data_IF_074055700955
#
_entry.id   IF_074055700955
#
_cell.length_a   1.000
_cell.length_b   1.000
_cell.length_c   1.000
_cell.angle_alpha   90.00
_cell.angle_beta   90.00
_cell.angle_gamma   90.00
#
_symmetry.space_group_name_H-M   'P 1'
#
loop_
_entity.id
_entity.type
_entity.pdbx_description
1 polymer ?
#
# COMPACT_ATOMS: atom_id res chain seq x y z
N UNK A 1 25.24 59.03 32.50
CA UNK A 1 23.64 58.36 31.65
C UNK A 1 24.69 57.16 30.86
N UNK A 2 24.51 55.92 31.41
CA UNK A 2 24.73 54.55 31.02
C UNK A 2 22.73 53.93 30.96
N UNK A 3 22.65 53.54 29.53
CA UNK A 3 21.58 52.79 29.36
C UNK A 3 21.62 51.56 28.87
N UNK A 4 21.31 50.54 29.79
CA UNK A 4 21.67 49.28 29.65
C UNK A 4 20.44 48.59 29.21
N UNK A 5 20.37 48.14 28.18
CA UNK A 5 19.29 47.53 27.05
C UNK A 5 19.51 46.02 27.32
N UNK A 6 18.54 45.55 28.10
CA UNK A 6 18.21 44.22 28.51
C UNK A 6 17.19 43.53 27.21
N UNK A 7 18.54 42.75 26.68
CA UNK A 7 17.44 41.70 25.43
C UNK A 7 17.11 40.84 26.58
N UNK A 8 15.89 40.55 26.28
CA UNK A 8 15.08 39.33 26.56
C UNK A 8 15.19 38.71 25.39
N UNK A 9 16.13 37.71 25.44
CA UNK A 9 15.62 36.19 24.95
C UNK A 9 15.13 35.37 25.53
N UNK A 10 13.61 35.23 24.98
CA UNK A 10 12.62 34.74 25.61
C UNK A 10 13.32 33.01 24.67
N UNK A 11 13.89 32.08 25.58
CA UNK A 11 14.00 30.84 25.51
C UNK A 11 12.61 29.94 25.43
N UNK A 12 12.32 30.16 24.05
CA UNK A 12 11.03 28.80 23.94
C UNK A 12 11.89 27.60 23.32
N UNK A 13 12.32 27.17 24.36
CA UNK A 13 12.85 25.56 24.63
C UNK A 13 11.33 25.04 24.65
N UNK A 14 11.19 24.48 23.90
CA UNK A 14 9.49 23.47 23.66
C UNK A 14 10.52 22.14 24.34
N UNK A 15 10.05 21.83 25.79
CA UNK A 15 10.38 20.48 26.06
C UNK A 15 9.93 19.22 25.38
N UNK A 16 10.97 18.93 24.07
CA UNK A 16 10.62 17.51 23.60
C UNK A 16 10.32 16.61 24.60
N UNK A 17 9.08 16.17 24.95
CA UNK A 17 8.20 14.52 25.62
C UNK A 17 9.15 13.55 25.17
N UNK A 18 9.36 12.88 26.29
CA UNK A 18 10.29 11.53 26.32
C UNK A 18 8.94 10.74 26.32
N UNK A 19 9.22 10.15 24.89
CA UNK A 19 8.12 8.57 25.31
C UNK A 19 8.76 7.54 24.68
N UNK A 20 7.92 6.64 25.61
CA UNK A 20 8.01 5.07 25.65
C UNK A 20 7.51 4.08 24.87
N UNK A 21 8.24 3.59 23.70
CA UNK A 21 7.73 2.35 23.17
C UNK A 21 7.78 1.05 23.76
N UNK A 22 6.34 0.51 23.24
CA UNK A 22 6.39 -1.54 23.94
C UNK A 22 6.55 -1.98 22.62
N UNK A 23 7.10 -3.07 22.98
CA UNK A 23 7.16 -3.59 21.35
C UNK A 23 7.90 -4.87 21.03
N UNK A 24 8.45 -5.29 20.17
CA UNK A 24 9.20 -6.33 19.55
C UNK A 24 10.03 -5.70 18.70
N UNK A 25 11.47 -5.78 19.09
CA UNK A 25 12.78 -5.60 18.03
C UNK A 25 12.74 -6.93 17.00
N UNK A 26 11.92 -6.26 15.90
CA UNK A 26 12.39 -7.06 15.05
C UNK A 26 13.31 -6.94 13.70
N UNK A 27 14.24 -5.91 14.05
CA UNK A 27 15.31 -5.92 12.75
C UNK A 27 16.21 -4.70 13.30
N UNK A 28 17.91 -4.89 13.16
CA UNK A 28 18.33 -3.97 13.38
C UNK A 28 19.83 -3.49 12.64
N UNK A 29 19.76 -2.61 11.53
CA UNK A 29 20.66 -2.16 10.83
C UNK A 29 22.18 -2.09 11.23
N UNK A 30 23.15 -2.48 10.18
CA UNK A 30 24.48 -2.13 10.40
C UNK A 30 24.78 -0.65 11.14
N UNK A 31 25.71 -0.70 11.68
CA UNK A 31 26.19 0.36 11.64
C UNK A 31 27.01 1.47 10.82
N UNK A 32 26.24 2.21 10.24
CA UNK A 32 26.59 2.75 9.25
C UNK A 32 27.49 4.39 9.40
N UNK A 33 28.24 4.66 8.71
CA UNK A 33 28.94 6.27 8.82
C UNK A 33 27.99 7.11 7.95
N UNK A 34 27.78 8.25 8.12
CA UNK A 34 27.32 9.61 7.47
C UNK A 34 28.18 9.82 6.19
N UNK A 35 28.19 9.96 5.12
CA UNK A 35 28.97 10.27 4.22
C UNK A 35 28.73 11.86 3.70
N UNK A 36 28.35 12.97 5.20
CA UNK A 36 28.38 14.43 4.91
C UNK A 36 28.91 14.58 6.04
N UNK A 37 28.94 13.61 7.25
CA UNK A 37 30.45 14.10 8.21
C UNK A 37 30.62 12.57 8.81
N UNK A 38 31.68 12.50 9.97
CA UNK A 38 32.30 11.49 10.18
C UNK A 38 31.58 10.35 11.28
N UNK A 39 30.28 11.01 11.90
CA UNK A 39 29.75 10.47 12.57
C UNK A 39 28.41 9.26 12.01
N UNK A 40 28.43 8.18 13.01
CA UNK A 40 27.57 6.85 13.09
C UNK A 40 27.04 6.99 13.40
N UNK A 41 25.89 6.32 12.63
CA UNK A 41 23.95 5.54 13.30
C UNK A 41 23.95 4.48 12.97
N UNK A 42 22.77 4.05 13.72
CA UNK A 42 21.93 2.62 13.10
C UNK A 42 20.51 3.05 13.40
N UNK A 43 19.89 2.09 12.26
CA UNK A 43 18.74 2.20 12.92
C UNK A 43 18.11 0.76 13.23
N UNK A 44 16.83 0.83 13.65
CA UNK A 44 15.90 -0.76 14.55
C UNK A 44 14.33 -0.23 13.90
N UNK A 45 13.96 -1.75 13.72
CA UNK A 45 12.43 -1.60 13.58
C UNK A 45 11.70 -2.09 15.08
N UNK A 46 10.87 -1.72 15.77
CA UNK A 46 9.91 -2.12 16.83
C UNK A 46 8.59 -2.34 15.65
N UNK A 47 8.14 -3.50 16.17
CA UNK A 47 6.79 -3.50 16.12
C UNK A 47 5.76 -3.58 17.30
N UNK A 48 4.92 -2.69 16.91
CA UNK A 48 3.89 -2.48 18.55
C UNK A 48 2.72 -3.47 18.13
N UNK A 49 1.83 -3.21 19.48
CA UNK A 49 0.80 -4.13 19.62
C UNK A 49 -0.42 -3.84 18.53
N UNK A 50 -0.41 -2.69 17.58
CA UNK A 50 -1.64 -2.52 16.01
C UNK A 50 -0.79 -3.25 15.48
N UNK A 51 0.53 -4.07 15.26
CA UNK A 51 1.05 -4.79 14.37
C UNK A 51 1.81 -3.50 13.05
N UNK A 52 1.48 -2.20 13.43
CA UNK A 52 2.57 -1.36 12.72
C UNK A 52 3.96 -1.71 13.48
N UNK A 53 4.91 -1.07 12.67
CA UNK A 53 6.01 -0.67 12.43
C UNK A 53 6.87 0.16 12.40
N UNK A 54 7.56 0.80 13.64
CA UNK A 54 8.51 2.28 13.70
C UNK A 54 9.63 1.91 14.10
N UNK A 55 10.07 3.26 13.25
CA UNK A 55 11.83 3.01 12.89
C UNK A 55 12.39 3.74 14.07
N UNK A 56 13.39 3.36 15.07
CA UNK A 56 13.83 4.07 15.84
C UNK A 56 15.53 4.43 15.20
N UNK A 57 16.15 5.56 15.36
CA UNK A 57 17.17 5.91 14.68
C UNK A 57 18.01 6.43 16.31
N UNK A 58 19.34 5.78 16.48
CA UNK A 58 20.60 6.23 16.93
C UNK A 58 21.47 6.80 16.24
N UNK A 59 21.74 7.85 17.05
CA UNK A 59 23.49 8.78 16.65
C UNK A 59 24.57 8.59 17.64
N UNK A 60 25.30 7.99 17.30
CA UNK A 60 26.92 7.85 17.62
C UNK A 60 27.90 8.92 17.92
N UNK A 61 27.74 9.49 17.18
CA UNK A 61 29.03 10.74 16.80
C UNK A 61 30.14 9.96 16.08
N UNK A 62 31.12 9.99 16.75
CA UNK A 62 32.54 9.13 15.79
C UNK A 62 33.16 7.66 16.33
N UNK A 63 32.15 7.53 17.60
CA UNK A 63 32.41 5.96 18.35
C UNK A 63 31.65 5.15 17.62
N UNK A 64 32.07 4.13 16.18
CA UNK A 64 31.59 3.27 16.12
C UNK A 64 30.40 2.04 16.86
N UNK A 65 30.49 2.09 18.54
CA UNK A 65 30.03 1.10 19.19
C UNK A 65 29.37 1.68 20.71
N UNK A 66 28.26 1.37 20.41
CA UNK A 66 27.17 1.43 21.89
C UNK A 66 26.90 0.49 22.44
N UNK A 67 26.55 0.43 24.13
CA UNK A 67 26.23 -0.67 24.35
C UNK A 67 24.96 -0.76 24.25
N UNK A 68 23.90 -0.13 24.27
CA UNK A 68 22.63 -0.06 23.65
C UNK A 68 22.46 -1.07 22.16
N UNK A 69 23.32 -0.86 21.31
CA UNK A 69 23.58 -1.80 20.42
C UNK A 69 23.64 -3.49 20.49
N UNK A 70 24.11 -3.92 22.00
CA UNK A 70 24.31 -5.17 21.99
C UNK A 70 23.08 -5.69 22.42
N UNK A 71 22.44 -5.06 23.42
CA UNK A 71 21.11 -5.18 24.21
C UNK A 71 19.89 -5.23 23.49
N UNK A 72 20.21 -4.22 22.16
CA UNK A 72 19.19 -4.35 21.18
C UNK A 72 19.27 -5.87 20.00
N UNK A 73 20.60 -6.58 20.09
CA UNK A 73 20.84 -7.50 19.86
C UNK A 73 20.58 -8.96 20.29
N UNK A 74 20.45 -8.83 21.63
CA UNK A 74 20.24 -9.94 22.56
C UNK A 74 18.58 -9.29 22.31
N UNK A 75 18.04 -8.22 22.08
CA UNK A 75 15.86 -8.37 22.26
C UNK A 75 16.09 -9.22 20.97
N UNK A 76 16.25 -8.65 20.18
CA UNK A 76 16.40 -9.09 18.87
C UNK A 76 16.06 -10.98 19.09
N UNK A 77 17.59 -11.21 19.51
CA UNK A 77 17.51 -12.97 19.16
C UNK A 77 16.80 -13.79 20.54
N UNK A 78 16.18 -12.75 21.85
CA UNK A 78 15.56 -13.87 22.13
C UNK A 78 13.98 -13.38 21.63
N UNK A 79 13.92 -12.86 20.93
CA UNK A 79 12.29 -12.63 20.78
C UNK A 79 11.26 -12.01 21.40
N UNK A 80 12.21 -11.65 22.87
CA UNK A 80 11.32 -11.22 23.51
C UNK A 80 10.55 -9.75 23.64
N UNK A 81 9.60 -9.98 24.23
CA UNK A 81 8.88 -8.09 24.13
C UNK A 81 9.79 -7.15 25.10
N UNK A 82 9.83 -5.90 24.65
CA UNK A 82 10.67 -4.67 25.22
C UNK A 82 10.17 -3.76 25.38
N UNK A 83 10.56 -2.72 26.59
CA UNK A 83 9.94 -1.41 26.48
C UNK A 83 11.63 -0.59 26.61
N UNK A 84 10.98 0.23 25.65
CA UNK A 84 12.39 0.90 25.10
C UNK A 84 12.25 2.58 25.29
N UNK A 85 12.56 2.85 26.84
CA UNK A 85 12.26 3.99 27.48
C UNK A 85 13.40 5.15 26.79
N UNK A 86 13.05 6.87 27.13
CA UNK A 86 13.13 7.98 27.28
C UNK A 86 13.86 8.32 25.36
N UNK A 87 12.43 8.13 24.62
CA UNK A 87 13.06 8.36 23.13
C UNK A 87 12.33 9.64 22.95
N UNK A 88 13.24 10.40 21.70
CA UNK A 88 12.76 11.50 21.73
C UNK A 88 11.86 11.47 20.70
N UNK A 89 10.64 11.82 20.78
CA UNK A 89 9.72 11.97 19.05
C UNK A 89 9.87 13.64 18.09
N UNK A 90 10.01 13.65 16.93
CA UNK A 90 9.92 14.92 16.26
C UNK A 90 9.26 14.14 14.93
N UNK A 91 8.17 15.18 14.52
CA UNK A 91 7.25 14.49 13.17
C UNK A 91 7.20 13.22 13.03
N UNK A 92 6.58 12.40 13.79
CA UNK A 92 6.66 10.85 13.62
C UNK A 92 7.84 9.96 13.73
N UNK A 93 9.08 10.69 13.53
CA UNK A 93 10.27 9.68 13.62
C UNK A 93 10.65 9.73 15.35
N UNK A 94 11.34 8.72 15.65
CA UNK A 94 11.97 8.32 16.89
C UNK A 94 13.22 7.76 17.53
N UNK A 95 13.89 8.88 17.73
CA UNK A 95 15.65 8.60 17.83
C UNK A 95 15.84 8.88 19.22
N UNK A 96 16.51 7.61 19.84
CA UNK A 96 17.32 7.93 20.57
C UNK A 96 18.39 8.77 21.47
N UNK A 97 18.12 9.28 22.58
CA UNK A 97 18.44 9.78 23.94
C UNK A 97 20.07 9.26 24.22
N UNK A 98 20.47 9.71 25.24
CA UNK A 98 22.00 9.39 26.03
C UNK A 98 21.13 8.84 26.59
N UNK A 99 19.99 8.88 27.91
CA UNK A 99 19.33 8.67 28.45
C UNK A 99 18.10 6.44 27.94
N UNK A 100 18.09 6.78 26.57
CA UNK A 100 17.33 5.40 25.95
C UNK A 100 17.75 4.41 27.28
N UNK A 101 16.67 3.62 27.74
CA UNK A 101 17.13 2.03 27.83
C UNK A 101 16.04 0.95 27.34
N UNK A 102 16.64 -0.27 27.08
CA UNK A 102 15.59 -1.32 26.88
C UNK A 102 15.37 -2.33 27.67
N UNK A 103 14.70 -2.47 27.90
CA UNK A 103 14.37 -3.15 29.42
C UNK A 103 13.29 -4.90 28.94
N UNK A 104 13.40 -5.59 29.00
CA UNK A 104 12.79 -6.92 28.92
C UNK A 104 10.91 -6.74 29.30
N UNK A 105 10.14 -6.87 28.58
CA UNK A 105 8.90 -6.71 29.04
C UNK A 105 7.71 -7.81 28.65
N UNK A 106 7.19 -8.54 28.90
CA UNK A 106 6.21 -9.21 28.70
C UNK A 106 4.95 -8.62 28.15
N UNK A 107 4.42 -9.21 26.86
CA UNK A 107 3.28 -8.27 25.54
C UNK A 107 2.52 -9.52 25.56
N UNK A 108 1.37 -9.09 25.47
CA UNK A 108 0.76 -10.15 25.22
C UNK A 108 -0.20 -10.44 23.58
N UNK A 109 0.95 -9.58 22.73
CA UNK A 109 0.60 -9.96 21.20
C UNK A 109 2.25 -10.50 20.84
N UNK A 110 2.02 -10.88 19.90
CA UNK A 110 3.29 -11.50 19.20
C UNK A 110 3.05 -10.86 17.93
N UNK A 111 4.63 -10.75 17.01
CA UNK A 111 4.83 -9.63 15.74
C UNK A 111 4.13 -10.58 14.74
N UNK A 112 3.37 -10.45 13.79
CA UNK A 112 2.73 -11.17 12.31
C UNK A 112 3.99 -10.71 11.20
N UNK A 113 4.47 -9.87 11.17
CA UNK A 113 5.32 -9.36 9.85
C UNK A 113 6.35 -10.41 10.04
N UNK A 114 7.12 -11.21 10.84
CA UNK A 114 8.15 -12.05 10.71
C UNK A 114 7.46 -13.16 10.81
N UNK A 115 6.35 -13.72 10.81
CA UNK A 115 5.77 -14.54 10.56
C UNK A 115 5.96 -15.21 9.02
N UNK A 116 6.11 -15.96 8.21
CA UNK A 116 5.76 -16.67 7.17
C UNK A 116 4.30 -16.99 6.66
N UNK A 117 3.80 -15.67 5.57
CA UNK A 117 2.82 -16.33 5.33
C UNK A 117 2.62 -16.04 3.40
N UNK A 118 1.47 -16.80 3.32
CA UNK A 118 1.61 -17.04 1.54
C UNK A 118 0.83 -15.84 0.84
N UNK A 119 1.32 -15.71 -0.38
CA UNK A 119 0.96 -14.72 -1.43
C UNK A 119 -0.15 -14.65 -1.23
N UNK A 120 -1.44 -15.54 -1.73
CA UNK A 120 -2.66 -15.56 -1.39
C UNK A 120 -3.30 -14.65 -0.28
N UNK A 121 -2.60 -14.98 1.08
CA UNK A 121 -2.78 -14.55 1.71
C UNK A 121 -3.05 -12.94 1.88
N UNK A 122 -1.98 -12.07 1.26
CA UNK A 122 -1.32 -11.07 1.39
C UNK A 122 -2.55 -10.02 0.97
N UNK A 123 -3.24 -10.34 0.63
CA UNK A 123 -4.57 -9.76 0.07
C UNK A 123 -5.56 -9.31 1.08
N UNK A 124 -5.39 -9.69 2.09
CA UNK A 124 -6.15 -9.85 3.73
C UNK A 124 -5.74 -8.51 4.21
N UNK A 125 -4.26 -8.32 3.96
CA UNK A 125 -3.09 -6.92 4.46
C UNK A 125 -3.87 -5.80 4.48
N UNK A 126 -2.93 -4.95 5.18
CA UNK A 126 -3.39 -3.65 4.95
C UNK A 126 -2.12 -3.03 4.33
N UNK A 127 -2.27 -2.14 3.43
CA UNK A 127 -1.40 -1.37 3.07
C UNK A 127 -0.57 -0.98 3.56
N UNK A 128 0.55 -0.92 3.09
CA UNK A 128 2.19 -0.56 4.19
C UNK A 128 2.28 -1.61 5.40
N UNK A 129 1.55 -2.39 5.48
CA UNK A 129 1.87 -4.01 6.33
C UNK A 129 3.09 -4.12 5.78
N UNK A 130 4.09 -4.67 6.77
CA UNK A 130 5.03 -5.50 6.37
C UNK A 130 5.06 -6.80 6.71
N UNK A 131 5.77 -8.07 5.83
CA UNK A 131 5.32 -9.19 5.80
C UNK A 131 7.03 -9.54 5.52
N UNK A 132 6.56 -11.07 5.59
CA UNK A 132 7.55 -12.30 5.68
C UNK A 132 7.15 -13.35 4.62
N UNK A 133 7.64 -13.55 3.05
CA UNK A 133 7.28 -14.45 2.52
C UNK A 133 8.48 -15.67 2.00
N UNK A 134 8.37 -16.70 2.00
CA UNK A 134 9.16 -17.56 0.87
C UNK A 134 8.63 -17.93 -0.20
N UNK A 135 9.44 -17.11 -1.51
CA UNK A 135 9.02 -17.72 -2.67
C UNK A 135 10.21 -18.04 -3.75
N UNK A 136 9.95 -18.46 -5.02
CA UNK A 136 11.06 -18.61 -5.85
C UNK A 136 11.13 -17.35 -6.97
N UNK A 137 11.89 -16.80 -7.58
CA UNK A 137 12.33 -16.32 -8.58
C UNK A 137 12.29 -16.43 -9.61
N UNK A 138 10.51 -16.00 -10.21
CA UNK A 138 10.32 -16.59 -11.85
C UNK A 138 10.68 -16.01 -12.53
N UNK A 139 11.02 -14.28 -12.40
CA UNK A 139 11.38 -13.42 -13.76
C UNK A 139 12.14 -12.47 -12.98
N UNK A 140 12.83 -12.11 -13.64
CA UNK A 140 13.32 -10.65 -13.30
C UNK A 140 13.50 -9.44 -14.62
N UNK A 141 13.31 -8.39 -14.76
CA UNK A 141 12.50 -7.83 -15.45
C UNK A 141 13.82 -6.48 -15.31
N UNK A 142 14.12 -5.85 -16.58
CA UNK A 142 14.92 -4.69 -16.97
C UNK A 142 14.97 -3.92 -15.62
N UNK A 143 16.76 -2.91 -15.41
CA UNK A 143 15.97 -1.96 -14.63
C UNK A 143 15.74 -0.77 -15.05
N UNK A 144 14.49 -0.16 -14.41
CA UNK A 144 13.99 1.14 -15.16
C UNK A 144 14.60 2.43 -14.15
N UNK A 145 14.91 3.80 -14.51
CA UNK A 145 15.18 4.30 -13.68
C UNK A 145 13.97 5.41 -13.31
N UNK A 146 13.88 5.28 -12.08
CA UNK A 146 12.45 6.08 -11.57
C UNK A 146 13.05 7.39 -10.66
N UNK A 147 12.52 8.52 -10.46
CA UNK A 147 12.38 9.78 -9.82
C UNK A 147 12.15 9.66 -8.37
N UNK A 148 12.54 9.98 -7.79
CA UNK A 148 11.96 9.75 -6.27
C UNK A 148 12.27 11.15 -4.92
N UNK A 149 11.08 11.48 -4.94
CA UNK A 149 11.08 12.77 -3.46
C UNK A 149 12.22 12.51 -3.05
N UNK A 150 12.63 12.89 -2.38
CA UNK A 150 13.32 12.64 -0.90
C UNK A 150 12.70 13.99 0.10
N UNK A 151 12.51 15.47 -0.77
CA UNK A 151 11.75 15.81 -0.08
C UNK A 151 11.40 16.89 -0.20
N UNK A 152 10.58 18.19 -0.38
CA UNK A 152 9.97 19.40 -0.44
C UNK A 152 10.55 19.54 -2.44
N UNK A 153 11.90 19.79 -2.13
CA UNK A 153 12.66 20.76 -2.97
C UNK A 153 13.93 19.63 -3.84
N UNK A 154 14.06 17.86 -3.56
CA UNK A 154 15.04 17.40 -3.74
C UNK A 154 14.12 16.17 -4.33
N UNK A 155 14.47 15.93 -5.89
CA UNK A 155 14.27 14.52 -5.85
C UNK A 155 15.91 13.83 -6.43
N UNK A 156 15.70 12.70 -6.50
CA UNK A 156 16.82 11.85 -6.06
C UNK A 156 16.34 10.37 -7.60
N UNK A 157 17.59 10.25 -8.41
CA UNK A 157 16.71 9.01 -9.39
C UNK A 157 17.37 8.08 -8.34
N UNK A 158 16.74 6.91 -8.66
CA UNK A 158 17.28 5.42 -8.23
C UNK A 158 16.86 4.45 -9.33
N UNK A 159 17.58 3.32 -9.43
CA UNK A 159 17.43 2.35 -10.33
C UNK A 159 16.46 1.43 -9.49
N UNK A 160 15.28 0.98 -10.12
CA UNK A 160 14.35 0.12 -9.89
C UNK A 160 14.35 -1.04 -10.75
N UNK A 161 14.06 -2.08 -10.21
CA UNK A 161 13.64 -3.42 -10.60
C UNK A 161 12.69 -4.42 -10.09
N UNK A 162 11.64 -4.30 -11.02
CA UNK A 162 10.43 -5.86 -11.04
C UNK A 162 10.74 -6.84 -11.26
N UNK A 163 10.55 -7.73 -10.12
CA UNK A 163 10.97 -9.29 -10.10
C UNK A 163 9.12 -9.81 -10.33
N UNK A 164 9.27 -11.21 -10.98
CA UNK A 164 7.62 -11.90 -10.35
C UNK A 164 8.23 -13.05 -9.36
N UNK A 165 7.79 -13.03 -8.18
CA UNK A 165 8.42 -13.75 -7.16
C UNK A 165 6.77 -14.89 -6.77
N UNK A 166 6.99 -16.15 -6.66
CA UNK A 166 5.85 -16.96 -6.71
C UNK A 166 5.85 -18.12 -5.35
N UNK A 167 4.57 -18.20 -4.76
CA UNK A 167 4.46 -19.62 -4.22
C UNK A 167 3.74 -20.60 -4.96
N UNK A 168 3.53 -21.52 -4.05
CA UNK A 168 2.35 -22.17 -4.47
C UNK A 168 0.84 -22.14 -4.07
N UNK A 169 0.82 -20.66 -4.12
CA UNK A 169 -0.72 -20.07 -3.46
C UNK A 169 -0.64 -18.74 -4.77
N UNK A 170 0.13 -18.59 -4.94
CA UNK A 170 0.04 -17.30 -6.03
C UNK A 170 1.74 -16.72 -6.50
N UNK A 171 1.68 -15.68 -7.36
CA UNK A 171 2.53 -14.78 -7.85
C UNK A 171 2.06 -13.57 -7.79
N UNK A 172 3.33 -12.77 -7.04
CA UNK A 172 3.43 -10.91 -7.13
C UNK A 172 4.32 -10.55 -7.39
N UNK A 173 4.47 -9.17 -7.86
CA UNK A 173 5.00 -8.32 -8.62
C UNK A 173 6.56 -7.93 -7.21
N UNK A 174 7.56 -8.07 -7.33
CA UNK A 174 8.49 -7.70 -6.03
C UNK A 174 9.15 -6.29 -7.02
N UNK A 175 8.99 -5.28 -6.18
CA UNK A 175 9.98 -4.06 -6.20
C UNK A 175 11.49 -3.78 -6.12
N UNK A 176 12.94 -4.05 -6.55
CA UNK A 176 14.11 -3.82 -5.88
C UNK A 176 14.59 -2.29 -5.99
N UNK A 177 15.30 -2.39 -5.06
CA UNK A 177 15.97 -0.81 -5.78
C UNK A 177 17.43 -1.07 -5.73
N UNK A 178 18.56 -0.71 -6.65
CA UNK A 178 19.93 -0.96 -7.03
C UNK A 178 20.94 -1.85 -6.08
N UNK A 179 20.33 -1.19 -4.88
CA UNK A 179 21.65 -2.07 -3.73
C UNK A 179 21.07 -3.33 -3.73
N UNK A 180 19.87 -4.00 -4.25
CA UNK A 180 19.47 -5.44 -3.69
C UNK A 180 19.62 -5.84 -4.77
N UNK A 181 19.76 -5.71 -5.90
CA UNK A 181 20.01 -6.35 -7.39
C UNK A 181 20.56 -7.45 -7.18
N UNK A 182 22.14 -7.69 -6.66
CA UNK A 182 22.86 -8.75 -6.63
C UNK A 182 22.19 -10.06 -5.53
N UNK A 183 21.32 -9.55 -4.75
CA UNK A 183 20.85 -10.19 -3.49
C UNK A 183 20.27 -11.56 -3.99
N UNK A 184 19.35 -11.34 -5.19
CA UNK A 184 18.55 -12.15 -5.87
C UNK A 184 18.78 -12.88 -7.11
N UNK A 185 18.74 -14.43 -7.43
CA UNK A 185 19.47 -14.85 -8.87
C UNK A 185 17.79 -15.53 -9.15
N UNK A 186 17.49 -15.43 -11.06
CA UNK A 186 16.48 -15.98 -11.37
C UNK A 186 16.65 -17.66 -11.12
N UNK A 187 15.05 -18.23 -10.87
CA UNK A 187 15.05 -19.50 -10.67
C UNK A 187 15.55 -20.00 -9.29
N UNK A 188 15.81 -19.50 -7.91
CA UNK A 188 16.12 -19.50 -6.63
C UNK A 188 15.44 -18.81 -5.96
N UNK A 189 15.18 -19.98 -4.97
CA UNK A 189 13.82 -19.55 -3.50
C UNK A 189 14.48 -19.13 -2.45
N UNK A 190 13.86 -18.51 -1.83
CA UNK A 190 14.30 -16.96 -0.57
C UNK A 190 13.15 -17.00 0.17
N UNK A 191 13.85 -17.02 1.69
CA UNK A 191 12.79 -16.20 2.77
C UNK A 191 13.24 -15.03 2.78
N UNK A 192 12.48 -14.13 2.23
CA UNK A 192 12.60 -12.90 2.10
C UNK A 192 11.59 -12.10 3.46
N UNK A 193 12.63 -11.49 4.35
CA UNK A 193 11.56 -10.93 5.30
C UNK A 193 11.57 -9.38 5.18
N UNK A 194 10.90 -8.94 5.66
CA UNK A 194 10.35 -7.24 6.10
C UNK A 194 10.42 -6.85 4.92
N UNK A 195 9.37 -7.19 3.79
CA UNK A 195 8.71 -6.76 2.39
C UNK A 195 7.75 -5.73 3.03
N UNK A 196 7.70 -4.87 2.70
CA UNK A 196 6.72 -3.66 2.34
C UNK A 196 5.40 -3.95 1.73
N UNK A 197 4.01 -4.24 1.90
CA UNK A 197 3.15 -4.22 0.94
C UNK A 197 2.74 -3.18 0.44
N UNK A 198 2.71 -3.18 -0.93
CA UNK A 198 1.68 -1.69 -1.49
C UNK A 198 1.06 -2.36 -2.42
N UNK A 199 -0.37 -1.92 -2.49
CA UNK A 199 -1.31 -1.40 -2.89
C UNK A 199 -1.77 -0.37 -3.93
N UNK A 200 -1.97 -0.85 -5.25
CA UNK A 200 -2.08 0.09 -6.50
C UNK A 200 -2.55 -0.02 -7.24
N UNK A 201 -3.66 0.32 -7.68
CA UNK A 201 -4.99 0.27 -8.24
C UNK A 201 -5.37 -1.27 -8.39
N UNK A 202 -5.66 -1.35 -6.67
CA UNK A 202 -6.29 -2.54 -5.98
C UNK A 202 -5.20 -3.94 -6.49
N UNK A 203 -3.96 -4.05 -6.96
CA UNK A 203 -3.22 -4.69 -6.99
C UNK A 203 -2.07 -4.74 -5.99
N UNK A 204 -2.21 -6.12 -5.09
CA UNK A 204 -0.73 -6.05 -4.38
C UNK A 204 -0.15 -6.09 -4.84
N UNK A 205 0.97 -5.93 -4.75
CA UNK A 205 2.54 -5.85 -5.03
C UNK A 205 3.22 -5.88 -3.47
N UNK A 206 4.95 -6.10 -3.83
CA UNK A 206 5.51 -6.15 -2.76
C UNK A 206 6.80 -5.65 -3.11
N UNK A 207 7.29 -4.90 -1.56
CA UNK A 207 8.18 -3.94 -2.15
C UNK A 207 9.52 -4.00 -1.04
N UNK A 208 10.82 -4.04 -1.71
CA UNK A 208 12.08 -4.12 -0.84
C UNK A 208 12.91 -2.99 -0.28
N UNK A 209 12.71 -3.14 1.03
CA UNK A 209 12.99 -1.75 1.84
C UNK A 209 14.35 -1.91 2.19
N UNK A 210 15.35 -0.76 2.99
CA UNK A 210 16.79 -0.97 3.50
C UNK A 210 16.53 -1.88 4.45
N UNK A 211 15.89 -2.64 5.20
CA UNK A 211 15.25 -3.79 6.04
C UNK A 211 15.54 -5.07 5.78
N UNK A 212 14.78 -4.68 4.41
CA UNK A 212 14.44 -6.34 3.50
C UNK A 212 15.37 -7.03 3.59
N UNK A 213 15.20 -8.23 3.74
CA UNK A 213 16.72 -9.75 3.93
C UNK A 213 16.38 -10.58 3.20
N UNK A 214 17.10 -11.38 2.41
CA UNK A 214 17.01 -12.16 1.25
C UNK A 214 17.69 -13.21 1.62
N UNK A 215 17.53 -14.64 2.44
CA UNK A 215 17.56 -15.68 2.50
C UNK A 215 17.70 -16.72 1.68
N UNK A 216 18.71 -17.31 0.96
CA UNK A 216 18.42 -18.72 0.13
C UNK A 216 18.02 -19.80 0.89
N UNK A 217 16.75 -20.08 0.28
CA UNK A 217 16.10 -21.87 1.01
C UNK A 217 16.60 -22.59 -0.39
N UNK A 218 15.98 -23.77 0.42
CA UNK A 218 15.82 -25.10 -0.25
C UNK A 218 15.04 -25.00 -1.65
N UNK A 219 14.75 -25.37 -2.67
CA UNK A 219 13.91 -25.05 -4.09
C UNK A 219 12.87 -25.10 -3.65
N UNK A 220 11.61 -24.76 -3.57
CA UNK A 220 10.66 -24.72 -3.91
C UNK A 220 9.90 -25.28 -4.89
N UNK A 221 9.36 -26.58 -5.31
CA UNK A 221 9.13 -27.44 -6.14
C UNK A 221 7.70 -27.26 -6.81
N UNK A 222 6.66 -26.57 -6.18
CA UNK A 222 5.12 -26.33 -6.79
C UNK A 222 5.36 -24.74 -6.59
N UNK A 223 5.36 -23.77 -7.84
CA UNK A 223 5.32 -22.75 -7.76
C UNK A 223 4.08 -22.30 -9.07
N UNK A 224 3.40 -21.08 -8.79
CA UNK A 224 2.79 -20.57 -9.72
C UNK A 224 4.00 -19.21 -10.06
N UNK A 225 4.09 -19.80 -11.08
CA UNK A 225 5.16 -18.58 -12.29
C UNK A 225 4.38 -17.17 -12.71
N UNK A 226 3.78 -16.97 -12.89
CA UNK A 226 2.76 -15.99 -13.45
C UNK A 226 1.62 -15.44 -12.94
N UNK A 227 1.67 -13.93 -12.64
CA UNK A 227 0.58 -13.25 -11.86
C UNK A 227 -0.15 -13.71 -12.78
N UNK A 228 -1.34 -13.91 -12.02
CA UNK A 228 -2.20 -14.04 -12.60
C UNK A 228 -3.40 -12.45 -12.45
N UNK A 229 -3.73 -11.92 -13.38
CA UNK A 229 -3.74 -10.59 -13.53
C UNK A 229 -5.69 -10.83 -13.18
N UNK A 230 -6.17 -12.31 -13.50
CA UNK A 230 -7.43 -12.77 -13.81
C UNK A 230 -7.67 -13.46 -12.04
N UNK A 231 -6.80 -13.29 -10.97
CA UNK A 231 -7.25 -13.99 -9.98
C UNK A 231 -8.17 -13.83 -9.85
N UNK A 232 -9.67 -14.92 -9.75
CA UNK A 232 -10.82 -14.44 -9.60
C UNK A 232 -11.22 -13.59 -8.21
N UNK A 233 -11.01 -12.56 -7.92
CA UNK A 233 -11.87 -11.67 -6.98
C UNK A 233 -12.90 -10.89 -7.90
N UNK A 234 -13.54 -11.54 -8.81
CA UNK A 234 -14.43 -11.19 -10.07
C UNK A 234 -16.04 -12.13 -9.70
N UNK A 235 -16.36 -11.68 -9.06
CA UNK A 235 -17.95 -12.46 -9.29
C UNK A 235 -18.46 -12.26 -10.16
N UNK A 236 -19.37 -12.42 -11.02
CA UNK A 236 -20.20 -12.65 -11.79
C UNK A 236 -21.71 -12.68 -11.51
N UNK A 237 -22.69 -11.46 -11.12
CA UNK A 237 -24.19 -11.77 -10.70
C UNK A 237 -25.39 -11.18 -11.70
N UNK A 238 -26.59 -10.79 -11.74
CA UNK A 238 -27.10 -10.50 -12.12
C UNK A 238 -28.63 -9.76 -11.72
N UNK A 239 -28.93 -8.51 -11.65
CA UNK A 239 -29.58 -7.75 -10.88
C UNK A 239 -30.52 -6.64 -11.68
N UNK A 240 -31.07 -5.74 -11.13
CA UNK A 240 -31.47 -4.40 -11.79
C UNK A 240 -30.94 -3.15 -10.67
N UNK A 241 -30.46 -2.06 -11.61
CA UNK A 241 -29.72 -1.23 -10.68
C UNK A 241 -30.93 -0.09 -10.52
N UNK A 242 -30.52 0.04 -8.67
CA UNK A 242 -31.80 0.64 -8.37
C UNK A 242 -31.18 1.93 -7.57
N UNK A 243 -30.38 2.58 -7.30
CA UNK A 243 -30.03 3.48 -7.29
C UNK A 243 -28.51 4.03 -7.86
N UNK A 244 -28.10 5.17 -8.19
CA UNK A 244 -27.05 6.16 -9.31
C UNK A 244 -26.32 7.00 -8.06
N UNK A 245 -25.30 7.42 -8.49
CA UNK A 245 -24.64 8.43 -6.96
C UNK A 245 -23.39 8.70 -7.72
N UNK A 246 -23.40 9.80 -8.26
CA UNK A 246 -22.11 10.99 -8.85
C UNK A 246 -21.20 10.74 -7.75
N UNK A 247 -19.99 10.48 -7.52
CA UNK A 247 -18.71 10.16 -6.69
C UNK A 247 -17.73 11.69 -7.68
N UNK A 248 -17.84 13.00 -6.63
CA UNK A 248 -17.52 13.48 -6.47
C UNK A 248 -15.97 13.63 -7.28
N UNK A 249 -15.31 14.43 -8.23
CA UNK A 249 -14.29 14.01 -8.76
C UNK A 249 -13.00 14.15 -7.71
N UNK A 250 -12.15 12.15 -7.39
CA UNK A 250 -11.42 11.98 -6.80
C UNK A 250 -10.14 11.90 -7.69
N UNK A 251 -9.44 12.93 -7.41
CA UNK A 251 -7.99 13.00 -7.91
C UNK A 251 -7.11 11.21 -7.72
N UNK A 252 -6.18 11.14 -8.36
CA UNK A 252 -5.52 10.00 -7.95
C UNK A 252 -4.17 10.21 -8.24
N UNK A 253 -3.37 10.04 -7.34
CA UNK A 253 -1.92 10.20 -7.14
C UNK A 253 -1.07 9.21 -8.03
N UNK A 254 -0.32 9.91 -9.58
CA UNK A 254 0.55 9.17 -10.22
C UNK A 254 1.59 8.53 -9.80
N UNK A 255 1.57 8.71 -8.30
CA UNK A 255 3.00 7.92 -8.06
C UNK A 255 2.52 6.87 -6.81
N UNK A 256 2.12 7.07 -6.04
CA UNK A 256 1.28 5.67 -5.28
C UNK A 256 -0.05 5.55 -5.36
N UNK A 257 -0.98 6.13 -6.33
CA UNK A 257 -2.47 5.17 -6.28
C UNK A 257 -3.34 5.85 -5.20
N UNK A 258 -2.89 6.68 -3.89
CA UNK A 258 -3.63 7.22 -3.06
C UNK A 258 -4.55 8.06 -3.33
N UNK A 259 -5.79 8.41 -3.09
CA UNK A 259 -6.72 9.56 -2.70
C UNK A 259 -6.76 10.84 -2.14
N UNK A 260 -6.33 10.67 -1.16
CA UNK A 260 -5.41 12.14 -0.20
C UNK A 260 -4.70 12.88 -0.36
N UNK A 261 -5.20 13.61 -0.75
CA UNK A 261 -4.76 14.95 -1.34
C UNK A 261 -5.11 16.33 -0.24
N UNK A 262 -3.87 17.46 -0.56
CA UNK A 262 -3.75 18.65 0.02
C UNK A 262 -4.17 19.43 -1.57
N UNK A 263 -4.98 20.38 -1.99
CA UNK A 263 -5.51 21.22 -2.75
C UNK A 263 -5.07 22.33 -2.22
N UNK A 264 -3.76 23.31 -3.34
CA UNK A 264 -3.44 24.67 -3.42
C UNK A 264 -4.74 25.10 -5.40
N UNK A 265 -4.62 26.17 -5.40
CA UNK A 265 -5.11 26.92 -6.14
C UNK A 265 -5.01 26.19 -7.43
N UNK A 266 -3.65 25.61 -8.08
CA UNK A 266 -3.71 25.16 -9.55
C UNK A 266 -2.43 23.99 -9.05
N UNK A 267 -2.20 23.43 -7.53
CA UNK A 267 -1.44 22.42 -7.68
C UNK A 267 -2.44 20.93 -6.43
N UNK A 268 -2.29 19.76 -6.86
CA UNK A 268 -2.55 19.14 -5.43
C UNK A 268 -1.43 18.05 -5.30
N UNK A 269 -1.34 17.76 -3.10
CA UNK A 269 0.06 17.07 -3.46
C UNK A 269 -0.55 16.31 -2.25
N UNK A 270 0.03 14.76 -2.84
CA UNK A 270 -0.63 13.93 -2.50
C UNK A 270 0.17 13.58 -0.76
N UNK A 271 -0.70 13.38 0.09
CA UNK A 271 -0.45 13.59 1.44
C UNK A 271 0.35 11.91 1.90
N UNK A 272 0.24 10.92 1.73
CA UNK A 272 0.93 9.71 1.34
C UNK A 272 2.56 9.44 0.66
N UNK A 273 2.50 9.98 -0.55
CA UNK A 273 3.66 10.14 -1.45
C UNK A 273 4.28 11.83 -1.22
N UNK A 274 4.11 12.40 -1.04
CA UNK A 274 3.94 14.35 -1.57
C UNK A 274 4.75 14.87 -2.49
N UNK A 275 4.23 13.74 -3.65
CA UNK A 275 3.98 13.87 -4.70
C UNK A 275 3.01 15.05 -5.22
N UNK A 276 3.95 16.21 -6.36
CA UNK A 276 2.92 17.54 -6.39
C UNK A 276 2.24 17.22 -8.47
N UNK A 277 1.22 17.69 -8.02
CA UNK A 277 0.62 17.42 -10.00
C UNK A 277 0.15 18.95 -9.93
N UNK A 278 -0.04 19.48 -11.38
CA UNK A 278 -1.00 20.30 -11.95
C UNK A 278 -1.98 19.62 -11.74
N UNK A 279 -3.17 20.34 -11.30
CA UNK A 279 -4.77 20.11 -11.12
C UNK A 279 -5.16 19.78 -12.60
N UNK A 280 -4.47 20.30 -13.52
CA UNK A 280 -5.01 19.93 -15.19
C UNK A 280 -4.45 18.93 -15.74
N UNK A 281 -3.09 18.01 -14.98
CA UNK A 281 -2.43 17.18 -15.20
C UNK A 281 -2.56 16.02 -14.60
N UNK A 282 -3.59 16.14 -13.66
CA UNK A 282 -3.98 15.26 -12.25
C UNK A 282 -5.07 14.13 -13.35
N UNK A 283 -4.77 12.61 -13.35
CA UNK A 283 -5.71 11.75 -13.61
C UNK A 283 -7.04 12.07 -12.40
N UNK A 284 -8.56 12.79 -13.11
CA UNK A 284 -9.31 12.35 -12.33
C UNK A 284 -10.32 10.84 -12.45
N UNK A 285 -10.45 9.85 -11.43
CA UNK A 285 -10.64 8.79 -11.45
C UNK A 285 -12.72 9.43 -11.19
N UNK A 286 -13.12 9.55 -12.84
CA UNK A 286 -14.37 9.42 -12.90
C UNK A 286 -15.01 8.01 -12.01
N UNK A 287 -15.41 7.51 -10.93
CA UNK A 287 -16.28 6.84 -10.75
C UNK A 287 -17.46 6.75 -10.16
N UNK A 288 -18.40 6.74 -10.44
CA UNK A 288 -20.01 6.46 -10.16
C UNK A 288 -20.30 5.13 -8.64
N UNK A 289 -20.96 5.58 -8.28
CA UNK A 289 -21.27 4.37 -7.31
C UNK A 289 -22.64 4.29 -7.84
N UNK A 290 -23.15 3.02 -7.66
CA UNK A 290 -24.14 2.28 -8.49
C UNK A 290 -24.64 1.37 -7.20
N UNK A 291 -25.99 0.90 -7.04
CA UNK A 291 -26.21 -0.09 -6.12
C UNK A 291 -27.31 -0.74 -7.18
N UNK A 292 -27.25 -2.42 -7.20
CA UNK A 292 -27.64 -3.25 -7.48
C UNK A 292 -28.19 -4.34 -6.71
N UNK A 293 -29.72 -4.26 -6.78
CA UNK A 293 -30.85 -5.82 -6.29
C UNK A 293 -30.18 -6.71 -7.10
N UNK A 294 -30.08 -7.66 -6.59
CA UNK A 294 -30.06 -8.77 -6.93
C UNK A 294 -31.71 -10.04 -7.01
N UNK A 295 -31.37 -10.77 -7.76
CA UNK A 295 -32.93 -11.39 -7.93
C UNK A 295 -32.63 -12.44 -6.60
N UNK A 296 -31.98 -12.16 -5.86
CA UNK A 296 -31.39 -13.15 -4.96
C UNK A 296 -32.14 -12.54 -3.13
N UNK A 297 -33.03 -11.13 -3.48
CA UNK A 297 -32.80 -10.14 -2.90
C UNK A 297 -31.51 -9.36 -1.94
N UNK A 298 -30.16 -9.75 -2.20
CA UNK A 298 -29.43 -9.13 -2.20
C UNK A 298 -28.91 -7.68 -2.51
N UNK A 299 -28.14 -6.63 -1.88
CA UNK A 299 -27.70 -5.55 -2.24
C UNK A 299 -26.85 -4.94 -2.68
N UNK A 300 -26.03 -4.80 -3.92
CA UNK A 300 -24.64 -4.43 -3.72
C UNK A 300 -24.07 -3.01 -4.16
N UNK A 301 -23.32 -2.24 -3.41
CA UNK A 301 -23.08 -0.82 -3.38
C UNK A 301 -21.86 -1.12 -3.98
N UNK A 302 -21.76 -0.81 -5.34
CA UNK A 302 -20.57 -0.51 -6.05
C UNK A 302 -19.81 0.46 -7.06
N UNK A 303 -18.74 0.38 -7.34
CA UNK A 303 -18.28 1.47 -7.90
C UNK A 303 -17.82 1.11 -9.66
N UNK A 304 -18.06 1.91 -10.65
CA UNK A 304 -18.03 1.50 -12.32
C UNK A 304 -17.65 3.00 -12.78
N UNK A 305 -16.82 2.67 -13.57
CA UNK A 305 -16.03 4.01 -14.19
C UNK A 305 -17.10 4.24 -15.18
N UNK A 306 -17.04 5.71 -15.27
CA UNK A 306 -17.84 6.44 -16.46
C UNK A 306 -17.76 6.21 -18.08
N UNK A 307 -16.70 5.62 -18.15
CA UNK A 307 -16.41 5.17 -19.67
C UNK A 307 -17.14 3.34 -19.89
N UNK A 308 -17.84 3.19 -18.87
CA UNK A 308 -18.67 1.97 -18.81
C UNK A 308 -19.79 1.99 -19.02
N UNK A 309 -20.12 3.03 -17.71
CA UNK A 309 -21.35 3.54 -18.05
C UNK A 309 -22.03 4.26 -19.49
N UNK A 310 -20.79 5.02 -20.03
CA UNK A 310 -20.98 5.28 -21.08
C UNK A 310 -20.99 4.41 -22.36
N UNK A 311 -20.86 3.48 -22.39
CA UNK A 311 -20.96 2.44 -23.21
C UNK A 311 -22.23 1.89 -22.73
N UNK A 312 -23.03 1.17 -22.04
CA UNK A 312 -23.98 0.98 -21.42
C UNK A 312 -25.04 1.78 -21.81
N UNK A 313 -25.03 3.33 -21.83
CA UNK A 313 -26.02 4.31 -22.37
C UNK A 313 -25.81 4.14 -23.63
N UNK A 314 -24.89 4.21 -24.73
CA UNK A 314 -25.04 4.17 -26.26
C UNK A 314 -25.53 3.08 -26.39
N UNK A 315 -25.34 1.61 -25.76
CA UNK A 315 -26.28 0.50 -25.79
C UNK A 315 -27.39 0.51 -25.45
N UNK A 316 -28.41 1.29 -24.84
CA UNK A 316 -29.55 1.22 -24.27
C UNK A 316 -30.66 2.43 -25.63
N UNK A 317 -29.59 3.37 -25.86
CA UNK A 317 -30.04 4.02 -27.36
C UNK A 317 -30.39 3.47 -28.48
N UNK A 318 -29.70 2.14 -28.47
CA UNK A 318 -29.65 1.57 -29.61
C UNK A 318 -31.01 0.56 -29.80
N UNK A 319 -31.61 0.32 -28.24
CA UNK A 319 -32.95 -0.54 -27.72
C UNK A 319 -34.14 0.27 -28.29
N UNK A 320 -33.95 1.52 -28.92
CA UNK A 320 -35.59 2.56 -28.59
C UNK A 320 -36.28 2.80 -27.61
N UNK A 321 -35.17 3.09 -26.45
CA UNK A 321 -36.04 3.47 -25.36
C UNK A 321 -36.04 4.79 -24.68
N UNK A 322 -35.21 5.65 -25.53
CA UNK A 322 -35.39 7.19 -25.07
C UNK A 322 -34.78 7.56 -26.52
N UNK A 323 -35.71 8.98 -26.60
CA UNK A 323 -35.89 10.26 -27.62
C UNK A 323 -34.87 11.24 -27.36
N UNK A 324 -34.36 11.49 -25.76
CA UNK A 324 -33.36 12.51 -25.49
C UNK A 324 -32.08 12.20 -25.27
N UNK A 325 -31.49 12.79 -26.27
CA UNK A 325 -30.17 13.30 -26.27
C UNK A 325 -30.13 14.74 -25.41
N UNK A 326 -30.31 14.56 -24.03
CA UNK A 326 -29.06 15.61 -23.41
C UNK A 326 -27.81 15.53 -23.73
N UNK A 327 -26.98 16.63 -24.30
CA UNK A 327 -25.18 16.16 -24.03
C UNK A 327 -24.48 16.29 -22.46
N UNK A 328 -25.85 16.19 -21.88
CA UNK A 328 -25.19 15.97 -20.07
C UNK A 328 -25.25 14.82 -19.65
N UNK A 329 -23.55 14.02 -19.67
CA UNK A 329 -23.68 12.74 -18.86
C UNK A 329 -24.40 12.35 -17.63
N UNK A 330 -24.16 13.61 -17.08
CA UNK A 330 -24.82 13.05 -15.21
C UNK A 330 -26.64 12.95 -15.74
N UNK A 331 -27.57 13.55 -16.28
CA UNK A 331 -28.92 13.80 -17.14
C UNK A 331 -29.07 12.31 -17.01
N UNK A 332 -28.01 11.73 -17.58
CA UNK A 332 -28.46 10.33 -18.55
C UNK A 332 -28.53 9.61 -17.69
N UNK A 333 -27.65 9.38 -16.39
CA UNK A 333 -27.29 8.40 -15.13
C UNK A 333 -28.65 8.17 -14.43
N UNK A 334 -29.83 8.70 -14.61
CA UNK A 334 -30.89 8.09 -14.39
C UNK A 334 -31.77 7.51 -14.86
N UNK A 335 -31.19 6.89 -16.30
CA UNK A 335 -32.05 6.54 -17.43
C UNK A 335 -31.68 4.75 -17.25
N UNK A 336 -30.31 5.02 -16.19
CA UNK A 336 -30.05 3.47 -16.15
C UNK A 336 -30.77 2.53 -15.17
N UNK A 337 -31.39 3.62 -14.20
CA UNK A 337 -32.22 2.97 -13.07
C UNK A 337 -33.47 2.08 -13.62
N UNK A 338 -33.24 1.18 -13.13
CA UNK A 338 -34.56 0.53 -13.41
C UNK A 338 -33.92 -0.76 -14.42
N UNK A 339 -32.91 -0.64 -15.14
CA UNK A 339 -32.03 -1.83 -16.12
C UNK A 339 -31.40 -3.17 -15.25
N UNK A 340 -32.08 -4.07 -15.77
CA UNK A 340 -31.57 -5.60 -15.62
C UNK A 340 -30.38 -5.63 -15.90
N UNK A 341 -29.70 -6.03 -15.20
CA UNK A 341 -27.90 -6.53 -15.79
C UNK A 341 -27.54 -7.12 -15.46
N UNK A 342 -26.46 -7.90 -16.11
CA UNK A 342 -25.62 -8.75 -15.78
C UNK A 342 -24.31 -8.07 -15.68
N UNK A 343 -23.40 -8.17 -14.13
CA UNK A 343 -22.31 -7.60 -14.05
C UNK A 343 -20.99 -8.53 -13.33
N UNK A 344 -19.88 -8.33 -13.19
CA UNK A 344 -19.00 -8.71 -13.21
C UNK A 344 -18.05 -7.62 -12.46
N UNK A 345 -17.75 -8.09 -10.84
CA UNK A 345 -17.42 -7.01 -10.07
C UNK A 345 -16.55 -7.28 -9.03
N UNK A 346 -15.06 -6.80 -8.61
CA UNK A 346 -14.46 -7.24 -7.33
C UNK A 346 -14.75 -7.04 -6.31
N UNK A 347 -15.16 -8.44 -5.65
CA UNK A 347 -15.87 -8.02 -4.28
C UNK A 347 -14.98 -7.67 -3.10
N UNK A 348 -13.48 -7.75 -3.51
CA UNK A 348 -12.71 -6.95 -2.24
C UNK A 348 -12.83 -5.52 -2.24
N UNK A 349 -12.90 -4.81 -3.74
CA UNK A 349 -12.97 -3.39 -3.48
C UNK A 349 -14.08 -3.10 -3.77
N UNK A 350 -15.19 -3.84 -4.61
CA UNK A 350 -16.39 -3.34 -4.73
C UNK A 350 -15.90 -2.71 -6.18
N UNK A 351 -16.31 -2.70 -6.90
CA UNK A 351 -15.38 -2.40 -8.32
C UNK A 351 -16.31 -3.11 -9.51
N UNK A 352 -16.19 -2.74 -10.44
CA UNK A 352 -17.33 -3.67 -11.44
C UNK A 352 -16.25 -2.88 -12.49
N UNK A 353 -15.89 -4.29 -13.06
CA UNK A 353 -15.14 -4.69 -14.37
C UNK A 353 -15.88 -4.49 -15.67
N UNK A 354 -17.20 -5.29 -15.91
CA UNK A 354 -18.00 -5.59 -16.61
C UNK A 354 -19.46 -5.62 -16.02
N UNK A 355 -19.90 -4.96 -17.13
CA UNK A 355 -21.85 -4.20 -17.26
C UNK A 355 -22.48 -4.42 -18.60
N UNK A 356 -23.20 -5.38 -18.28
CA UNK A 356 -24.11 -5.58 -19.91
C UNK A 356 -25.56 -5.62 -19.51
N UNK A 357 -26.25 -5.22 -20.14
CA UNK A 357 -27.99 -5.05 -20.09
C UNK A 357 -28.40 -6.16 -21.18
N UNK A 358 -29.02 -6.84 -19.54
CA UNK A 358 -30.37 -8.28 -19.69
C UNK A 358 -31.30 -7.72 -20.63
N UNK A 359 -31.34 -8.09 -22.11
CA UNK A 359 -32.43 -7.97 -22.78
C UNK A 359 -34.12 -9.03 -22.21
N UNK A 360 -34.76 -8.24 -21.54
CA UNK A 360 -35.90 -9.28 -21.33
C UNK A 360 -36.60 -10.67 -22.09
N UNK A 361 -36.30 -10.42 -23.41
CA UNK A 361 -36.80 -10.76 -24.21
C UNK A 361 -36.41 -12.23 -24.69
N UNK A 362 -35.37 -12.69 -23.84
CA UNK A 362 -34.70 -13.92 -24.33
C UNK A 362 -35.72 -14.71 -23.60
N UNK A 363 -36.78 -16.34 -24.28
CA UNK A 363 -37.29 -16.87 -23.80
C UNK A 363 -36.19 -17.63 -22.51
N UNK A 364 -36.60 -18.20 -21.55
CA UNK A 364 -36.27 -19.40 -20.54
C UNK A 364 -35.91 -20.80 -21.16
N UNK A 365 -34.94 -20.93 -20.93
CA UNK A 365 -34.42 -22.16 -21.62
C UNK A 365 -34.68 -23.50 -20.61
N UNK A 366 -36.13 -23.68 -20.82
CA UNK A 366 -36.62 -24.64 -19.93
C UNK A 366 -35.53 -26.08 -20.51
N UNK A 367 -34.29 -26.27 -19.36
CA UNK A 367 -33.94 -27.70 -18.99
C UNK A 367 -35.16 -28.75 -18.99
N UNK A 368 -35.60 -29.32 -20.24
CA UNK A 368 -35.73 -30.54 -20.72
C UNK A 368 -35.22 -31.75 -19.38
N UNK A 369 -34.51 -31.67 -18.67
CA UNK A 369 -34.12 -32.93 -18.35
C UNK A 369 -35.55 -34.11 -18.74
N UNK A 370 -34.79 -34.73 -19.66
CA UNK A 370 -35.91 -35.87 -20.47
C UNK A 370 -35.47 -36.91 -19.56
N UNK A 371 -36.17 -37.67 -18.72
CA UNK A 371 -36.25 -39.08 -18.24
C UNK A 371 -35.48 -40.51 -18.34
#
# INVERSE_FOLDING_TARGET
MKRTTTCDVADTSASASLTCLNGYVIHINKIAKNSSNENHHYSFLVCLEDQSTVRVVKYLGKAPSCCLYQQLKESLKSGNGASITSLREQNGQFACTASTKILEKKLEFRPECIKTVSLSNLRGCHKAQMCTVEVKVCEIRDAVQVAIEQNEFKRIQKLKKSVVVGDSTGALELTLWENQFDQITLGTSYHIRLLKIRMFNDQISLNATSDTSFIKIDDLREVIEQIDNNLNSYKSDKGQIVFVEPLDNQYKCQGCGDTNFSENENTISCNDCRSRFLKQDTIQDDFIKIKIATYANEEYNLKVNKSLLSVLLNNSTLLGTTDTQSNNFEENLEIIIGFNVEFAYDYHIGYINALEIINQNQPKEENQLSA
#
